data_IF_782915369164
#
_entry.id   IF_782915369164
#
_cell.length_a   1.000
_cell.length_b   1.000
_cell.length_c   1.000
_cell.angle_alpha   90.00
_cell.angle_beta   90.00
_cell.angle_gamma   90.00
#
_symmetry.space_group_name_H-M   'P 1'
#
loop_
_entity.id
_entity.type
_entity.pdbx_description
1 polymer ?
#
# COMPACT_ATOMS: atom_id res chain seq x y z
N UNK A 1 -22.63 1.24 -37.88
CA UNK A 1 -22.85 2.36 -39.05
C UNK A 1 -24.03 3.10 -38.98
N UNK A 2 -23.85 4.11 -38.78
CA UNK A 2 -25.41 4.64 -38.30
C UNK A 2 -25.63 5.77 -39.95
N UNK A 3 -26.58 5.16 -40.40
CA UNK A 3 -27.09 5.81 -42.30
C UNK A 3 -28.27 6.77 -41.70
N UNK A 4 -27.81 7.70 -43.04
CA UNK A 4 -29.20 8.89 -42.80
C UNK A 4 -30.23 7.95 -43.28
N UNK A 5 -31.43 8.51 -42.75
CA UNK A 5 -32.82 8.03 -43.07
C UNK A 5 -33.14 8.46 -44.70
N UNK A 6 -34.09 7.74 -44.90
CA UNK A 6 -34.57 7.98 -46.41
C UNK A 6 -34.88 9.28 -47.11
N UNK A 7 -35.84 10.18 -45.59
CA UNK A 7 -36.60 11.16 -45.76
C UNK A 7 -35.62 12.50 -46.04
N UNK A 8 -33.93 11.73 -45.44
CA UNK A 8 -33.40 13.06 -45.22
C UNK A 8 -32.29 12.94 -46.53
N UNK A 9 -32.42 11.99 -47.30
CA UNK A 9 -31.84 12.02 -49.20
C UNK A 9 -32.16 12.61 -49.78
N UNK A 10 -32.72 13.27 -49.56
CA UNK A 10 -33.36 14.12 -50.47
C UNK A 10 -33.58 15.68 -49.26
N UNK A 11 -33.55 16.76 -50.58
CA UNK A 11 -33.02 18.47 -50.19
C UNK A 11 -35.07 18.56 -50.05
N UNK A 12 -35.48 19.18 -48.82
CA UNK A 12 -36.61 18.99 -48.64
C UNK A 12 -36.98 20.48 -49.35
N UNK A 13 -36.46 21.29 -49.80
CA UNK A 13 -37.22 22.86 -50.89
C UNK A 13 -36.98 22.43 -51.91
N UNK A 14 -36.02 21.72 -52.30
CA UNK A 14 -36.01 21.58 -54.05
C UNK A 14 -36.24 20.20 -54.81
N UNK A 15 -36.23 19.08 -53.49
CA UNK A 15 -36.65 17.52 -53.28
C UNK A 15 -35.60 16.80 -54.24
N UNK A 16 -34.47 17.67 -54.66
CA UNK A 16 -33.16 16.33 -55.59
C UNK A 16 -32.70 15.81 -54.58
N UNK A 17 -32.22 14.84 -54.94
CA UNK A 17 -31.32 13.82 -54.34
C UNK A 17 -30.30 14.27 -53.85
N UNK A 18 -29.61 14.01 -52.50
CA UNK A 18 -28.26 14.59 -51.55
C UNK A 18 -27.55 13.22 -52.20
N UNK A 19 -25.83 13.64 -52.68
CA UNK A 19 -25.15 12.73 -53.25
C UNK A 19 -24.25 11.70 -51.53
N UNK A 20 -24.55 10.61 -51.79
CA UNK A 20 -23.86 10.01 -50.76
C UNK A 20 -22.18 10.04 -50.60
N UNK A 21 -21.68 10.76 -49.50
CA UNK A 21 -19.84 10.84 -49.76
C UNK A 21 -19.94 9.82 -49.30
N UNK A 22 -18.45 9.68 -49.10
CA UNK A 22 -17.19 8.95 -48.07
C UNK A 22 -16.78 9.63 -47.42
N UNK A 23 -17.39 10.50 -46.47
CA UNK A 23 -16.83 11.15 -45.72
C UNK A 23 -17.94 10.70 -44.30
N UNK A 24 -16.82 10.73 -43.59
CA UNK A 24 -17.54 9.90 -42.21
C UNK A 24 -17.48 10.93 -41.36
N UNK A 25 -18.23 11.58 -40.17
CA UNK A 25 -17.97 12.00 -38.68
C UNK A 25 -17.76 10.64 -38.02
N UNK A 26 -16.57 10.60 -37.41
CA UNK A 26 -16.49 9.67 -36.12
C UNK A 26 -16.01 9.65 -35.23
N UNK A 27 -16.89 8.94 -33.78
CA UNK A 27 -17.00 9.21 -33.03
C UNK A 27 -17.34 7.79 -32.07
N UNK A 28 -16.69 7.52 -30.79
CA UNK A 28 -16.49 6.65 -29.85
C UNK A 28 -16.87 6.79 -28.80
N UNK A 29 -17.89 5.48 -28.57
CA UNK A 29 -18.65 5.44 -27.39
C UNK A 29 -17.82 4.12 -26.82
N UNK A 30 -17.47 4.14 -25.25
CA UNK A 30 -17.34 3.47 -24.68
C UNK A 30 -18.25 3.10 -23.53
N UNK A 31 -18.60 1.42 -23.86
CA UNK A 31 -19.60 0.59 -23.33
C UNK A 31 -18.76 -0.39 -22.36
N UNK A 32 -19.32 -0.95 -21.60
CA UNK A 32 -18.62 -1.90 -20.95
C UNK A 32 -19.97 -2.67 -19.76
N UNK A 33 -19.29 -4.11 -20.22
CA UNK A 33 -20.36 -5.10 -19.67
C UNK A 33 -18.98 -6.03 -18.91
N UNK A 34 -20.19 -6.58 -17.65
CA UNK A 34 -19.68 -7.69 -16.96
C UNK A 34 -20.44 -9.01 -16.96
N UNK A 35 -20.14 -10.26 -17.55
CA UNK A 35 -21.04 -11.50 -17.43
C UNK A 35 -20.80 -12.74 -16.46
N UNK A 36 -21.46 -12.87 -15.28
CA UNK A 36 -21.32 -14.71 -14.94
C UNK A 36 -21.87 -15.52 -15.74
N UNK A 37 -20.88 -16.27 -15.72
CA UNK A 37 -21.59 -17.45 -16.71
C UNK A 37 -21.45 -19.08 -15.78
N UNK A 38 -22.41 -19.25 -15.84
CA UNK A 38 -22.83 -20.80 -14.86
C UNK A 38 -22.31 -21.81 -16.10
N UNK A 39 -21.25 -22.79 -15.90
CA UNK A 39 -20.73 -23.89 -16.25
C UNK A 39 -21.21 -24.87 -15.94
N UNK A 40 -22.04 -25.81 -16.64
CA UNK A 40 -22.42 -27.10 -15.88
C UNK A 40 -21.59 -28.20 -16.94
N UNK A 41 -20.66 -29.08 -16.09
CA UNK A 41 -20.07 -29.77 -16.62
C UNK A 41 -20.85 -31.65 -16.84
N UNK A 42 -21.03 -31.82 -17.63
CA UNK A 42 -21.86 -33.32 -17.70
C UNK A 42 -20.28 -34.37 -18.02
N UNK A 43 -20.00 -35.37 -16.96
CA UNK A 43 -19.39 -36.08 -17.26
C UNK A 43 -20.10 -37.66 -17.37
N UNK A 44 -19.61 -38.03 -18.84
CA UNK A 44 -19.50 -39.78 -19.04
C UNK A 44 -19.14 -40.41 -17.67
N UNK A 45 -19.66 -41.49 -17.43
CA UNK A 45 -18.97 -42.81 -17.03
C UNK A 45 -19.52 -43.97 -17.66
N UNK A 46 -18.31 -44.56 -17.45
CA UNK A 46 -17.97 -46.00 -18.09
C UNK A 46 -18.04 -47.12 -16.92
N UNK A 47 -18.76 -48.12 -17.27
CA UNK A 47 -18.82 -49.69 -16.33
C UNK A 47 -18.07 -50.81 -16.93
N UNK A 48 -17.45 -50.79 -15.84
CA UNK A 48 -16.44 -52.59 -16.07
C UNK A 48 -17.46 -53.51 -16.49
N UNK A 49 -17.36 -54.59 -17.68
CA UNK A 49 -18.21 -55.21 -17.90
C UNK A 49 -17.17 -56.69 -17.32
N UNK A 50 -16.25 -56.71 -17.04
CA UNK A 50 -15.36 -57.80 -16.70
C UNK A 50 -15.82 -58.13 -14.77
N UNK A 51 -14.95 -58.98 -14.20
CA UNK A 51 -15.02 -59.88 -13.20
C UNK A 51 -13.94 -58.84 -12.84
N UNK A 52 -12.90 -58.37 -13.33
CA UNK A 52 -11.56 -58.21 -12.51
C UNK A 52 -11.80 -56.87 -11.44
N UNK A 53 -10.39 -57.51 -10.54
CA UNK A 53 -10.99 -56.68 -8.83
C UNK A 53 -10.23 -55.10 -9.56
N UNK A 54 -10.58 -54.34 -10.66
CA UNK A 54 -10.42 -52.87 -10.61
C UNK A 54 -12.05 -52.01 -10.19
N UNK A 55 -11.78 -51.07 -9.85
CA UNK A 55 -13.01 -49.84 -9.74
C UNK A 55 -13.91 -50.20 -10.66
N UNK A 56 -15.00 -50.54 -10.73
CA UNK A 56 -16.38 -50.64 -11.31
C UNK A 56 -16.54 -49.88 -12.20
N UNK A 57 -16.74 -48.48 -12.15
CA UNK A 57 -17.03 -47.44 -12.74
C UNK A 57 -15.77 -46.41 -12.78
N UNK A 58 -15.80 -46.00 -14.01
CA UNK A 58 -14.41 -45.05 -14.46
C UNK A 58 -15.41 -43.62 -14.73
N UNK A 59 -15.04 -42.52 -14.84
CA UNK A 59 -15.46 -41.35 -14.67
C UNK A 59 -14.67 -40.62 -15.45
N UNK A 60 -15.12 -39.78 -17.02
CA UNK A 60 -14.03 -38.90 -17.52
C UNK A 60 -14.05 -37.63 -16.48
N UNK A 61 -12.44 -37.20 -16.69
CA UNK A 61 -11.66 -36.39 -15.96
C UNK A 61 -12.32 -34.79 -15.70
N UNK A 62 -11.97 -34.12 -14.69
CA UNK A 62 -12.77 -32.08 -15.12
C UNK A 62 -11.80 -31.79 -15.28
N UNK A 63 -11.70 -30.41 -16.26
CA UNK A 63 -10.68 -29.80 -15.62
C UNK A 63 -10.12 -29.49 -14.52
N UNK A 64 -8.36 -29.08 -14.35
CA UNK A 64 -8.30 -28.71 -13.03
C UNK A 64 -8.85 -27.15 -12.31
N UNK A 65 -9.02 -27.68 -11.48
CA UNK A 65 -9.03 -26.46 -10.34
C UNK A 65 -8.36 -25.90 -9.19
N UNK A 66 -8.30 -25.01 -9.00
CA UNK A 66 -7.23 -24.65 -8.12
C UNK A 66 -7.44 -25.27 -6.63
N UNK A 67 -9.08 -25.22 -6.11
CA UNK A 67 -9.73 -25.85 -5.09
C UNK A 67 -10.24 -27.06 -6.03
N UNK A 68 -10.16 -28.18 -5.55
CA UNK A 68 -10.82 -29.28 -5.66
C UNK A 68 -11.86 -29.38 -5.54
N UNK A 69 -12.73 -30.03 -6.58
CA UNK A 69 -14.19 -30.04 -6.51
C UNK A 69 -15.08 -28.86 -5.91
N UNK A 70 -14.01 -27.63 -5.86
CA UNK A 70 -15.08 -26.12 -6.01
C UNK A 70 -15.74 -26.07 -7.17
N UNK A 71 -16.76 -24.89 -6.41
CA UNK A 71 -17.75 -24.25 -6.88
C UNK A 71 -17.57 -23.32 -7.98
N UNK A 72 -16.28 -22.47 -7.58
CA UNK A 72 -15.70 -21.35 -8.54
C UNK A 72 -14.24 -22.10 -9.27
N UNK A 73 -14.45 -21.39 -10.85
CA UNK A 73 -13.33 -21.42 -11.92
C UNK A 73 -12.29 -20.57 -11.39
N UNK A 74 -11.09 -20.93 -11.47
CA UNK A 74 -9.85 -20.30 -11.21
C UNK A 74 -10.11 -18.44 -11.90
N UNK A 75 -10.46 -18.48 -12.55
CA UNK A 75 -11.03 -16.97 -13.19
C UNK A 75 -11.84 -16.15 -12.47
N UNK A 76 -13.02 -16.88 -11.39
CA UNK A 76 -13.83 -16.13 -10.84
C UNK A 76 -12.90 -16.35 -9.72
N UNK A 77 -12.43 -16.58 -9.12
CA UNK A 77 -11.64 -16.55 -7.80
C UNK A 77 -10.45 -15.42 -7.50
N UNK A 78 -9.78 -15.46 -9.03
CA UNK A 78 -8.87 -14.72 -9.00
C UNK A 78 -9.69 -13.08 -9.20
N UNK A 79 -10.69 -12.77 -9.94
CA UNK A 79 -11.33 -12.03 -9.76
C UNK A 79 -11.93 -11.30 -8.64
N UNK A 80 -12.49 -12.23 -8.08
CA UNK A 80 -12.75 -11.93 -6.33
C UNK A 80 -11.92 -11.54 -5.23
N UNK A 81 -10.69 -12.03 -5.86
CA UNK A 81 -9.65 -11.63 -4.99
C UNK A 81 -8.90 -9.77 -5.44
N UNK A 82 -9.28 -9.63 -6.55
CA UNK A 82 -8.67 -8.46 -7.08
C UNK A 82 -10.04 -7.17 -6.89
N UNK A 83 -11.10 -7.73 -6.74
CA UNK A 83 -12.49 -6.92 -5.85
C UNK A 83 -11.92 -6.48 -4.73
N UNK A 84 -11.63 -7.54 -3.81
CA UNK A 84 -11.42 -7.68 -2.41
C UNK A 84 -10.22 -6.84 -1.93
N UNK A 85 -8.90 -7.41 -2.53
CA UNK A 85 -7.94 -6.67 -2.03
C UNK A 85 -7.30 -5.93 -2.24
N UNK A 86 -7.50 -5.81 -4.00
CA UNK A 86 -6.96 -4.08 -4.55
C UNK A 86 -7.85 -3.00 -4.85
N UNK A 87 -9.34 -3.42 -5.18
CA UNK A 87 -9.99 -2.65 -5.13
C UNK A 87 -10.89 -2.63 -3.56
N UNK A 88 -10.24 -2.95 -2.83
CA UNK A 88 -11.07 -2.70 -1.23
C UNK A 88 -12.37 -2.85 -1.16
N UNK A 89 -13.42 -3.75 -1.73
CA UNK A 89 -14.34 -3.86 -2.01
C UNK A 89 -14.78 -4.90 -0.78
N UNK A 90 -15.79 -4.34 0.47
CA UNK A 90 -16.05 -4.94 1.38
C UNK A 90 -17.23 -6.24 0.99
N UNK A 91 -16.70 -7.34 1.90
CA UNK A 91 -17.53 -9.13 1.11
C UNK A 91 -18.75 -8.42 0.67
N UNK A 92 -19.36 -7.99 2.15
CA UNK A 92 -21.20 -7.73 1.35
C UNK A 92 -21.39 -7.19 0.20
N UNK A 93 -20.35 -6.21 -0.15
CA UNK A 93 -20.73 -5.57 -1.32
C UNK A 93 -20.79 -6.33 -2.55
N UNK A 94 -19.56 -7.27 -2.69
CA UNK A 94 -18.97 -7.87 -3.78
C UNK A 94 -19.90 -9.13 -3.47
N UNK A 95 -21.04 -10.00 -2.58
CA UNK A 95 -21.80 -10.65 -2.65
C UNK A 95 -23.31 -9.89 -3.28
N UNK A 96 -23.38 -8.63 -2.81
CA UNK A 96 -24.64 -8.04 -3.32
C UNK A 96 -24.30 -7.79 -4.72
N UNK A 97 -23.26 -7.13 -5.46
CA UNK A 97 -22.48 -7.04 -7.10
C UNK A 97 -23.50 -8.57 -7.62
N UNK A 98 -22.54 -9.61 -7.42
CA UNK A 98 -22.96 -10.62 -7.72
C UNK A 98 -24.11 -11.59 -7.71
N UNK A 99 -25.06 -11.26 -6.70
CA UNK A 99 -26.63 -11.52 -6.77
C UNK A 99 -27.21 -10.65 -7.71
N UNK A 100 -26.86 -9.20 -7.98
CA UNK A 100 -27.20 -8.66 -8.89
C UNK A 100 -27.25 -8.98 -10.37
N UNK A 101 -26.61 -9.91 -10.33
CA UNK A 101 -26.37 -10.54 -11.42
C UNK A 101 -26.30 -11.85 -12.12
N UNK A 102 -27.29 -12.36 -10.84
CA UNK A 102 -28.37 -13.99 -10.76
C UNK A 102 -27.75 -14.74 -10.02
N UNK A 103 -26.43 -14.27 -9.27
CA UNK A 103 -25.43 -15.20 -8.85
C UNK A 103 -25.45 -15.11 -7.12
N UNK A 104 -26.58 -15.57 -6.16
CA UNK A 104 -26.42 -15.54 -5.09
C UNK A 104 -25.41 -16.30 -4.18
N UNK A 105 -24.83 -15.82 -3.56
CA UNK A 105 -23.35 -16.11 -2.84
C UNK A 105 -23.51 -15.55 -1.60
N UNK A 106 -23.30 -16.57 0.09
CA UNK A 106 -23.14 -15.81 1.17
C UNK A 106 -21.57 -15.33 1.00
N UNK A 107 -21.55 -14.49 2.34
CA UNK A 107 -19.96 -14.03 2.75
C UNK A 107 -19.50 -15.43 3.13
N UNK A 108 -20.09 -16.21 3.99
CA UNK A 108 -19.12 -18.03 4.45
C UNK A 108 -18.70 -18.51 3.43
N UNK A 109 -19.39 -18.13 2.24
CA UNK A 109 -19.16 -18.95 0.97
C UNK A 109 -17.64 -18.30 0.67
N UNK A 110 -17.70 -17.08 0.64
CA UNK A 110 -16.46 -16.18 -0.33
C UNK A 110 -15.36 -16.37 1.14
N UNK A 111 -15.78 -16.34 2.26
CA UNK A 111 -14.87 -16.05 3.34
C UNK A 111 -14.13 -17.55 3.46
N UNK A 112 -14.89 -19.02 3.29
CA UNK A 112 -14.63 -20.28 2.84
C UNK A 112 -13.72 -20.62 1.84
N UNK A 113 -13.68 -20.16 0.94
CA UNK A 113 -13.05 -20.18 -0.35
C UNK A 113 -11.89 -19.23 -0.36
N UNK A 114 -11.41 -18.13 0.85
CA UNK A 114 -10.61 -17.58 1.14
C UNK A 114 -9.35 -17.97 1.64
N UNK A 115 -9.83 -19.04 2.76
CA UNK A 115 -9.34 -19.87 3.66
C UNK A 115 -9.00 -21.25 2.72
N UNK A 116 -9.25 -21.59 1.67
CA UNK A 116 -9.11 -22.68 0.94
C UNK A 116 -7.30 -22.10 0.02
N UNK A 117 -7.56 -20.33 -0.24
CA UNK A 117 -6.87 -20.23 -1.21
C UNK A 117 -5.49 -19.49 -0.36
N UNK A 118 -5.40 -19.55 1.20
CA UNK A 118 -4.08 -19.13 1.73
C UNK A 118 -3.33 -19.98 2.04
N UNK A 119 -3.10 -21.63 1.57
CA UNK A 119 -1.98 -22.44 1.51
C UNK A 119 -1.72 -22.36 0.48
N UNK A 120 -2.15 -22.11 -0.81
CA UNK A 120 -1.82 -21.93 -2.16
C UNK A 120 -0.54 -20.79 -2.76
N UNK A 121 -1.17 -19.73 -1.76
CA UNK A 121 -0.60 -18.18 -2.02
C UNK A 121 0.26 -18.18 -0.97
N UNK A 122 0.48 -19.02 0.63
CA UNK A 122 1.43 -18.84 1.35
C UNK A 122 2.77 -18.93 0.53
N UNK A 123 3.19 -19.75 -0.05
CA UNK A 123 4.78 -20.00 -0.74
C UNK A 123 5.29 -18.76 -1.76
N UNK A 124 4.14 -18.11 -2.20
CA UNK A 124 4.52 -17.35 -2.97
C UNK A 124 4.72 -15.53 -2.17
N UNK A 125 3.75 -16.03 -0.75
CA UNK A 125 4.13 -15.43 0.41
C UNK A 125 5.77 -14.79 0.77
N UNK A 126 6.18 -16.10 0.82
CA UNK A 126 6.92 -16.71 1.77
C UNK A 126 8.64 -16.05 1.10
N UNK A 127 8.34 -16.41 -0.62
CA UNK A 127 8.95 -15.64 -1.54
C UNK A 127 9.45 -14.60 -1.35
N UNK A 128 8.40 -13.41 -1.49
CA UNK A 128 8.17 -12.09 -1.50
C UNK A 128 8.67 -11.14 -0.50
N UNK A 129 8.38 -12.24 0.69
CA UNK A 129 9.19 -11.78 2.07
C UNK A 129 10.56 -12.26 2.09
N UNK A 130 10.98 -13.34 1.42
CA UNK A 130 12.05 -13.46 1.48
C UNK A 130 13.32 -12.21 0.43
N UNK A 131 12.60 -12.02 -0.37
CA UNK A 131 13.41 -10.99 -1.55
C UNK A 131 13.71 -9.41 -1.08
N UNK A 132 11.99 -9.69 0.00
CA UNK A 132 12.20 -8.26 0.60
C UNK A 132 13.36 -8.30 1.73
N UNK A 133 13.69 -9.25 2.59
CA UNK A 133 14.35 -9.76 3.75
C UNK A 133 16.03 -9.06 3.05
N UNK A 134 16.02 -9.49 1.92
CA UNK A 134 17.24 -9.25 1.17
C UNK A 134 18.21 -8.04 0.67
N UNK A 135 16.55 -7.18 0.66
CA UNK A 135 17.28 -5.76 -0.16
C UNK A 135 18.15 -5.08 0.53
N UNK A 136 18.36 -3.67 0.38
CA UNK A 136 18.82 -2.80 1.36
C UNK A 136 18.69 -1.28 1.61
N UNK A 137 17.50 -1.39 1.28
CA UNK A 137 16.72 -0.31 1.30
C UNK A 137 15.08 -0.63 1.59
N UNK A 138 14.50 0.32 2.71
CA UNK A 138 12.98 -0.29 2.79
C UNK A 138 12.09 1.08 3.36
N UNK A 139 11.27 1.07 3.09
CA UNK A 139 9.92 1.97 4.04
C UNK A 139 9.26 1.33 5.08
N UNK A 140 8.91 1.14 6.44
CA UNK A 140 8.76 0.62 6.74
C UNK A 140 7.45 1.12 7.81
N UNK A 141 6.25 1.01 8.20
CA UNK A 141 5.39 1.21 9.32
C UNK A 141 4.39 0.38 9.84
N UNK A 142 4.12 0.67 10.73
CA UNK A 142 3.04 0.09 11.73
C UNK A 142 1.85 0.92 11.47
N UNK A 143 0.34 0.57 11.94
CA UNK A 143 -0.96 1.00 12.03
C UNK A 143 -1.43 0.60 13.14
N UNK A 144 -2.13 1.42 14.14
CA UNK A 144 -2.83 0.67 14.90
C UNK A 144 -4.29 0.15 14.25
N UNK A 145 -5.04 -1.25 14.44
CA UNK A 145 -5.98 -1.67 14.08
C UNK A 145 -6.86 -2.15 15.03
N UNK A 146 -7.78 -1.52 14.92
CA UNK A 146 -8.91 -2.29 16.55
C UNK A 146 -9.94 -3.56 16.22
N UNK A 147 -9.82 -4.62 16.94
CA UNK A 147 -10.63 -5.62 16.45
C UNK A 147 -11.97 -5.79 17.48
N UNK A 148 -13.52 -5.93 16.95
CA UNK A 148 -14.47 -6.33 17.61
C UNK A 148 -14.33 -7.52 17.97
N UNK A 149 -13.57 -8.11 18.09
CA UNK A 149 -13.45 -9.91 19.07
C UNK A 149 -13.76 -9.57 20.35
N UNK A 150 -14.83 -9.42 21.46
CA UNK A 150 -14.94 -9.96 22.69
C UNK A 150 -14.53 -10.89 23.41
N UNK A 151 -13.25 -11.03 23.90
CA UNK A 151 -12.36 -11.73 24.66
C UNK A 151 -12.90 -11.36 25.84
N UNK A 152 -13.32 -12.37 26.47
CA UNK A 152 -13.73 -12.30 28.38
C UNK A 152 -12.87 -11.54 28.76
N UNK A 153 -11.27 -11.68 29.05
CA UNK A 153 -10.50 -11.50 29.98
C UNK A 153 -9.26 -10.45 29.34
N UNK A 154 -9.25 -9.40 29.60
CA UNK A 154 -7.66 -8.62 29.16
C UNK A 154 -7.79 -7.35 27.92
N UNK A 155 -7.64 -6.27 28.80
CA UNK A 155 -6.70 -5.27 27.97
C UNK A 155 -5.96 -5.62 27.17
N UNK A 156 -6.47 -5.18 25.29
CA UNK A 156 -5.64 -5.20 24.73
C UNK A 156 -5.94 -5.46 23.09
N UNK A 157 -7.44 -4.28 23.16
CA UNK A 157 -8.21 -4.51 21.87
C UNK A 157 -7.04 -3.87 20.19
N UNK A 158 -5.92 -4.11 20.14
CA UNK A 158 -5.00 -3.65 19.20
C UNK A 158 -4.49 -5.26 18.13
N UNK A 159 -4.66 -5.03 16.96
CA UNK A 159 -3.40 -5.22 16.63
C UNK A 159 -2.85 -4.56 15.84
N UNK A 160 -1.74 -4.56 14.90
CA UNK A 160 -1.23 -4.11 14.05
C UNK A 160 -0.64 -4.75 12.73
N UNK A 161 -1.29 -4.57 11.76
CA UNK A 161 -0.50 -4.51 10.70
C UNK A 161 1.22 -3.49 9.99
N UNK A 162 1.87 -4.03 10.28
CA UNK A 162 3.11 -3.30 9.93
C UNK A 162 3.44 -3.88 8.13
N UNK A 163 3.93 -2.42 7.74
CA UNK A 163 4.39 -2.82 6.29
C UNK A 163 5.59 -2.48 6.11
N UNK A 164 6.60 -3.46 5.24
CA UNK A 164 7.64 -3.55 4.66
C UNK A 164 7.64 -3.46 2.85
N UNK A 165 8.13 -2.04 2.57
CA UNK A 165 8.02 -2.22 1.39
C UNK A 165 9.51 -1.64 0.81
N UNK A 166 9.93 -2.57 0.11
CA UNK A 166 11.27 -2.67 -0.67
C UNK A 166 11.38 -2.16 -2.23
N UNK A 167 12.32 -1.84 -2.92
CA UNK A 167 12.26 -1.34 -4.22
C UNK A 167 11.56 -2.63 -4.99
N UNK A 168 11.28 -3.84 -4.87
CA UNK A 168 10.71 -5.04 -5.33
C UNK A 168 9.12 -5.36 -5.01
N UNK A 169 9.22 -5.23 -3.66
CA UNK A 169 8.36 -6.20 -3.04
C UNK A 169 7.89 -5.49 -1.97
N UNK A 170 6.43 -5.18 -1.62
CA UNK A 170 5.54 -5.22 -0.15
C UNK A 170 5.20 -6.15 0.52
N UNK A 171 5.33 -6.35 2.21
CA UNK A 171 5.26 -7.48 2.76
C UNK A 171 4.42 -6.68 3.94
N UNK A 172 3.04 -7.62 4.38
CA UNK A 172 2.53 -7.30 5.38
C UNK A 172 2.62 -8.24 6.07
N UNK A 173 2.71 -7.59 7.65
CA UNK A 173 2.60 -8.85 8.61
C UNK A 173 1.67 -7.97 9.95
N UNK A 174 0.69 -9.31 10.58
CA UNK A 174 -0.49 -8.74 11.38
C UNK A 174 0.00 -9.38 12.68
N UNK A 175 0.47 -8.81 13.44
CA UNK A 175 0.99 -9.36 14.56
C UNK A 175 0.05 -8.45 16.10
N UNK A 176 -0.05 -9.32 16.74
CA UNK A 176 -1.10 -8.25 18.02
C UNK A 176 0.22 -7.74 18.84
N UNK A 177 2.04 -7.59 18.20
CA UNK A 177 2.58 -6.76 19.07
C UNK A 177 2.74 -5.52 18.46
N UNK A 178 3.38 -4.17 19.14
CA UNK A 178 3.77 -2.91 18.47
C UNK A 178 5.01 -3.38 18.53
N UNK A 179 5.72 -3.99 19.31
CA UNK A 179 6.73 -3.63 19.85
C UNK A 179 8.03 -4.15 18.81
N UNK A 180 9.07 -3.72 18.95
CA UNK A 180 10.28 -4.10 17.91
C UNK A 180 10.78 -5.60 17.90
N UNK A 181 10.00 -6.33 18.12
CA UNK A 181 10.01 -8.03 18.15
C UNK A 181 9.89 -8.28 16.60
N UNK A 182 8.75 -7.16 16.10
CA UNK A 182 7.83 -7.34 14.98
C UNK A 182 9.00 -7.32 13.88
N UNK A 183 9.37 -6.40 13.49
CA UNK A 183 10.70 -5.84 12.43
C UNK A 183 11.52 -6.76 12.92
N UNK A 184 12.13 -6.87 13.75
CA UNK A 184 13.23 -8.23 14.23
C UNK A 184 13.27 -9.27 13.93
N UNK A 185 11.52 -10.26 14.07
CA UNK A 185 11.79 -11.33 13.40
C UNK A 185 11.45 -11.15 11.76
N UNK A 186 11.41 -10.17 11.02
CA UNK A 186 11.06 -9.84 9.66
C UNK A 186 12.53 -9.93 9.05
N UNK A 187 13.80 -8.58 9.94
CA UNK A 187 14.81 -8.55 9.28
C UNK A 187 15.90 -9.78 9.81
N UNK A 188 16.85 -10.05 8.88
CA UNK A 188 18.00 -10.89 9.61
C UNK A 188 18.75 -10.36 10.68
N UNK A 189 19.69 -10.97 11.51
CA UNK A 189 20.80 -9.91 12.13
C UNK A 189 21.56 -9.83 11.50
N UNK A 190 21.95 -9.96 9.96
CA UNK A 190 23.09 -9.97 9.75
C UNK A 190 22.36 -8.43 8.40
N UNK A 191 21.26 -8.15 8.20
CA UNK A 191 20.54 -7.40 7.36
C UNK A 191 21.48 -5.78 7.67
N UNK A 192 21.62 -5.50 6.45
CA UNK A 192 22.46 -4.09 5.77
C UNK A 192 21.92 -3.53 4.90
N UNK A 193 21.17 -2.37 4.93
CA UNK A 193 20.83 -1.04 4.35
C UNK A 193 19.72 -0.19 5.11
N UNK A 194 19.14 0.75 4.58
CA UNK A 194 18.65 1.94 4.77
C UNK A 194 17.32 1.86 5.28
N UNK A 195 16.19 2.25 6.50
CA UNK A 195 15.27 2.23 6.71
C UNK A 195 14.53 3.13 6.87
N UNK A 196 13.72 3.66 5.84
CA UNK A 196 12.64 4.57 5.80
C UNK A 196 11.91 4.83 6.95
N UNK A 197 11.43 5.28 8.03
CA UNK A 197 10.60 5.00 9.03
C UNK A 197 10.14 6.43 9.58
N UNK A 198 9.37 5.93 10.47
CA UNK A 198 8.93 6.94 11.36
C UNK A 198 10.30 7.21 12.70
N UNK A 199 9.50 8.01 13.86
CA UNK A 199 10.27 7.98 15.24
C UNK A 199 9.97 7.29 16.36
N UNK A 200 9.00 6.05 15.53
CA UNK A 200 8.60 5.22 16.84
C UNK A 200 9.95 4.24 17.29
N UNK A 201 10.21 4.38 18.37
CA UNK A 201 11.12 3.87 19.67
C UNK A 201 11.27 2.38 18.93
N UNK A 202 10.39 1.28 18.14
CA UNK A 202 10.50 0.50 17.86
C UNK A 202 12.17 0.11 16.78
N UNK A 203 11.68 0.84 15.75
CA UNK A 203 12.89 1.30 14.78
C UNK A 203 14.38 1.64 15.46
N UNK A 204 14.19 2.68 16.43
CA UNK A 204 15.57 3.20 17.24
C UNK A 204 16.08 1.67 17.41
N UNK A 205 15.48 0.91 18.69
CA UNK A 205 15.26 -0.18 18.75
C UNK A 205 15.94 -1.22 18.17
N UNK A 206 15.32 -1.01 16.74
CA UNK A 206 16.18 -2.28 15.73
C UNK A 206 17.12 -1.82 15.45
N UNK A 207 17.72 -0.86 15.04
CA UNK A 207 18.66 -0.57 14.13
C UNK A 207 20.10 -0.61 15.88
N UNK A 208 19.66 -0.58 17.17
CA UNK A 208 20.54 -0.73 18.15
C UNK A 208 20.84 -2.37 17.88
N UNK A 209 19.89 -2.86 17.56
CA UNK A 209 20.05 -4.71 17.41
C UNK A 209 20.94 -4.60 16.48
N UNK A 210 20.68 -4.17 15.08
CA UNK A 210 20.83 -4.81 13.97
C UNK A 210 22.13 -3.90 13.15
N UNK A 211 23.12 -4.00 13.77
CA UNK A 211 24.26 -2.64 13.30
C UNK A 211 24.49 -2.49 12.14
N UNK A 212 23.69 -3.18 10.95
CA UNK A 212 24.05 -2.93 9.67
C UNK A 212 22.90 -2.12 9.06
N UNK A 213 21.62 -1.95 9.71
CA UNK A 213 20.65 -1.15 9.65
C UNK A 213 20.85 0.41 9.91
N UNK A 214 20.43 1.28 9.31
CA UNK A 214 20.57 2.91 9.30
C UNK A 214 19.40 3.28 9.13
N UNK A 215 19.17 4.11 9.50
CA UNK A 215 17.32 4.70 10.15
C UNK A 215 17.55 6.05 8.95
N UNK A 216 16.48 6.51 8.17
CA UNK A 216 16.54 7.26 7.11
C UNK A 216 14.93 8.00 8.18
N UNK A 217 15.23 9.19 8.52
CA UNK A 217 13.68 9.71 9.53
C UNK A 217 12.83 10.30 8.84
N UNK A 218 11.63 10.20 8.58
CA UNK A 218 10.72 10.91 7.76
C UNK A 218 10.69 12.53 8.53
N UNK A 219 11.05 13.13 7.29
CA UNK A 219 11.00 14.97 7.70
C UNK A 219 9.64 15.21 7.50
N UNK A 220 8.37 14.35 7.01
CA UNK A 220 6.93 14.57 7.17
C UNK A 220 6.24 14.65 9.10
N UNK A 221 6.70 13.70 9.01
CA UNK A 221 6.67 13.27 10.61
C UNK A 221 7.35 14.56 11.65
N UNK A 222 8.61 15.17 11.37
CA UNK A 222 9.32 15.56 11.93
C UNK A 222 8.79 17.27 11.76
N UNK A 223 8.37 17.79 10.16
CA UNK A 223 7.25 19.13 10.24
C UNK A 223 5.86 18.59 11.23
N UNK A 224 5.50 17.88 11.27
CA UNK A 224 4.31 17.51 11.96
C UNK A 224 4.41 18.17 13.34
N UNK A 225 5.35 17.57 13.96
CA UNK A 225 5.99 18.64 15.53
C UNK A 225 5.63 20.00 15.30
N UNK A 226 6.36 20.56 14.49
CA UNK A 226 5.89 21.90 14.64
C UNK A 226 4.69 22.43 14.49
N UNK A 227 3.74 22.10 13.43
CA UNK A 227 2.60 22.19 13.33
C UNK A 227 1.57 21.83 13.99
N UNK A 228 1.82 20.70 14.93
CA UNK A 228 0.94 19.99 16.31
C UNK A 228 0.98 21.31 17.28
N UNK A 229 2.75 21.64 17.52
CA UNK A 229 2.81 22.46 18.65
C UNK A 229 2.20 24.02 18.69
N UNK A 230 2.00 24.48 17.24
CA UNK A 230 1.44 25.67 16.80
C UNK A 230 -0.18 25.67 16.96
N UNK A 231 -1.06 23.91 16.53
CA UNK A 231 -2.14 24.07 16.60
C UNK A 231 -2.18 24.18 18.42
N UNK A 232 -1.67 23.70 18.98
CA UNK A 232 -1.84 23.21 20.39
C UNK A 232 -2.21 23.80 21.16
N UNK A 233 -1.17 25.47 20.90
CA UNK A 233 -0.67 26.81 21.52
C UNK A 233 -0.74 27.67 20.47
N UNK A 234 -1.72 29.14 20.24
CA UNK A 234 -1.55 29.92 19.44
C UNK A 234 -0.47 31.02 19.87
N UNK A 235 -0.09 31.10 20.99
CA UNK A 235 1.57 31.66 21.25
C UNK A 235 2.39 31.58 20.84
N UNK A 236 2.45 30.34 20.07
CA UNK A 236 3.87 28.71 19.13
C UNK A 236 3.34 29.41 17.75
N UNK A 237 2.70 30.04 17.39
CA UNK A 237 1.74 29.77 15.75
C UNK A 237 3.07 30.13 14.64
N UNK A 238 3.17 31.51 15.58
CA UNK A 238 4.07 32.07 14.92
C UNK A 238 5.57 31.59 14.56
N UNK A 239 6.17 31.12 15.62
CA UNK A 239 7.24 30.11 15.39
C UNK A 239 7.37 28.71 14.70
N UNK A 240 6.32 28.47 14.68
CA UNK A 240 5.94 27.32 14.08
C UNK A 240 5.74 27.50 12.43
N UNK A 241 5.33 28.25 12.37
CA UNK A 241 5.52 28.39 10.68
C UNK A 241 6.72 28.71 10.26
N UNK A 242 7.41 30.12 11.63
CA UNK A 242 9.07 30.00 10.59
C UNK A 242 9.72 28.89 10.53
N UNK A 243 9.50 27.70 11.73
CA UNK A 243 9.88 26.53 11.26
C UNK A 243 9.53 25.77 10.27
N UNK A 244 8.24 25.61 9.93
CA UNK A 244 7.77 24.99 8.79
C UNK A 244 8.00 25.32 7.22
N UNK A 245 8.39 26.84 7.33
CA UNK A 245 8.90 27.48 6.61
C UNK A 245 10.36 27.10 5.91
N UNK A 246 11.46 27.00 7.10
CA UNK A 246 12.81 26.36 6.73
C UNK A 246 12.73 25.00 6.45
N UNK A 247 11.73 24.29 7.04
CA UNK A 247 11.77 22.84 6.22
C UNK A 247 10.89 23.07 5.08
N UNK A 248 10.54 23.52 4.60
CA UNK A 248 9.66 23.43 3.32
C UNK A 248 11.32 23.97 2.31
N UNK A 249 11.98 25.05 2.50
CA UNK A 249 12.90 25.50 2.26
C UNK A 249 14.51 24.20 1.74
N UNK A 250 14.37 23.35 3.15
CA UNK A 250 15.12 22.47 3.09
C UNK A 250 14.71 21.12 1.65
N UNK A 251 13.26 21.01 1.55
CA UNK A 251 12.26 20.05 0.53
C UNK A 251 12.65 21.02 -0.81
N UNK A 252 12.60 22.10 -1.37
CA UNK A 252 12.62 22.86 -2.18
C UNK A 252 14.39 22.62 -2.76
N UNK A 253 15.27 22.75 -1.55
CA UNK A 253 16.79 22.60 -1.88
C UNK A 253 16.94 21.06 -2.48
N UNK A 254 16.82 20.35 -1.73
CA UNK A 254 16.73 18.64 -2.11
C UNK A 254 16.24 18.54 -3.67
N UNK A 255 15.32 19.00 -3.93
CA UNK A 255 14.38 18.98 -4.80
C UNK A 255 14.84 19.49 -6.15
N UNK A 256 15.92 21.00 -5.95
CA UNK A 256 16.44 21.47 -6.89
C UNK A 256 17.77 20.54 -6.97
N UNK A 257 18.54 19.59 -6.03
CA UNK A 257 19.23 18.95 -5.95
C UNK A 257 19.58 17.51 -6.90
N UNK A 258 18.00 17.25 -6.69
CA UNK A 258 17.85 15.57 -7.65
C UNK A 258 17.23 15.88 -9.06
N UNK A 259 17.03 17.35 -8.68
CA UNK A 259 16.89 17.81 -10.53
C UNK A 259 18.51 17.41 -11.65
N UNK A 260 19.39 18.05 -10.77
CA UNK A 260 21.00 17.67 -11.34
C UNK A 260 21.69 16.88 -11.10
N UNK A 261 20.73 15.39 -10.62
CA UNK A 261 21.61 14.36 -10.28
C UNK A 261 22.36 13.72 -11.46
N UNK A 262 22.80 13.97 -12.57
CA UNK A 262 23.21 13.34 -13.74
C UNK A 262 24.81 14.17 -14.21
N UNK A 263 24.18 15.44 -13.40
CA UNK A 263 25.33 16.83 -14.00
C UNK A 263 25.97 16.67 -12.51
N UNK A 264 27.21 16.31 -12.68
CA UNK A 264 28.08 16.22 -11.38
C UNK A 264 28.62 17.55 -10.83
N UNK A 265 29.06 18.53 -11.24
CA UNK A 265 29.32 19.90 -10.91
C UNK A 265 28.30 20.49 -10.52
N UNK A 266 26.70 20.74 -11.19
CA UNK A 266 25.63 21.16 -10.88
C UNK A 266 25.13 20.32 -9.16
N UNK A 267 25.39 19.64 -9.45
CA UNK A 267 24.54 18.43 -8.27
C UNK A 267 25.63 18.87 -6.84
N UNK A 268 27.27 18.92 -6.92
CA UNK A 268 28.00 19.68 -5.83
C UNK A 268 27.53 20.84 -5.56
N UNK A 269 27.30 21.96 -6.93
CA UNK A 269 26.73 23.00 -6.12
C UNK A 269 25.65 22.81 -5.71
N UNK A 270 24.31 22.34 -5.78
CA UNK A 270 23.53 22.09 -5.06
C UNK A 270 23.38 21.39 -4.11
N UNK A 271 24.52 20.47 -3.81
CA UNK A 271 24.81 19.75 -2.25
C UNK A 271 25.08 20.60 -1.41
N UNK A 272 26.52 21.64 -1.55
CA UNK A 272 26.71 22.52 -0.91
C UNK A 272 25.63 23.64 -0.46
N UNK A 273 24.86 24.11 -1.16
CA UNK A 273 23.70 24.88 -0.64
C UNK A 273 22.44 24.03 0.29
N UNK A 274 22.40 23.04 0.12
CA UNK A 274 21.53 21.64 1.03
C UNK A 274 22.35 21.48 2.40
N UNK A 275 23.48 21.56 2.35
CA UNK A 275 24.45 21.66 3.16
C UNK A 275 24.31 22.78 4.47
N UNK A 276 25.06 23.74 3.78
CA UNK A 276 25.26 24.71 4.44
C UNK A 276 23.37 25.19 5.05
N UNK A 277 22.43 24.81 4.53
CA UNK A 277 21.05 25.20 4.76
C UNK A 277 20.76 24.52 5.91
N UNK A 278 20.93 22.89 6.25
CA UNK A 278 21.30 22.22 7.67
C UNK A 278 21.75 22.64 8.32
N UNK A 279 22.90 22.89 8.06
CA UNK A 279 24.09 23.22 9.10
C UNK A 279 23.86 24.72 9.65
N UNK A 280 22.89 26.17 8.56
CA UNK A 280 22.03 26.65 9.48
C UNK A 280 20.64 26.68 10.38
N UNK A 281 20.41 25.67 10.11
CA UNK A 281 19.09 25.22 10.39
C UNK A 281 19.41 24.47 12.08
N UNK A 282 21.04 23.45 12.21
CA UNK A 282 21.20 23.18 13.15
C UNK A 282 21.99 23.58 14.42
N UNK A 283 22.50 25.45 13.55
CA UNK A 283 22.79 26.27 14.55
C UNK A 283 21.52 27.10 14.99
N UNK A 284 20.33 27.18 14.21
CA UNK A 284 18.69 27.52 14.82
C UNK A 284 18.24 27.27 16.14
N UNK A 285 18.45 25.36 16.02
CA UNK A 285 18.11 24.46 16.95
C UNK A 285 18.96 24.84 18.27
N UNK A 286 20.44 25.18 18.44
CA UNK A 286 20.90 24.78 19.43
C UNK A 286 20.95 26.59 20.14
N UNK A 287 20.83 27.77 19.13
CA UNK A 287 21.00 29.11 19.95
C UNK A 287 19.21 29.29 20.70
N UNK A 288 17.98 28.87 19.73
CA UNK A 288 16.60 28.71 20.13
C UNK A 288 16.93 27.65 21.44
N UNK A 289 17.45 27.07 21.75
CA UNK A 289 17.10 25.58 22.97
C UNK A 289 18.43 26.59 24.46
N UNK A 290 19.38 27.54 23.62
CA UNK A 290 20.01 28.08 24.50
C UNK A 290 19.31 29.50 25.34
N UNK A 291 18.04 29.98 24.81
CA UNK A 291 17.09 30.72 25.24
C UNK A 291 16.54 30.88 26.17
N UNK A 292 16.35 32.09 27.31
CA UNK A 292 16.13 31.65 28.88
C UNK A 292 14.92 31.48 28.75
N UNK A 293 14.13 31.68 28.12
CA UNK A 293 12.46 32.20 27.89
C UNK A 293 11.29 31.12 26.96
N UNK A 294 12.41 29.93 26.58
CA UNK A 294 11.75 29.17 25.27
C UNK A 294 10.69 27.90 25.59
N UNK A 295 9.92 28.09 25.16
CA UNK A 295 8.15 27.70 26.25
C UNK A 295 8.68 25.57 25.90
N UNK A 296 8.00 25.17 26.88
CA UNK A 296 8.65 23.44 27.07
C UNK A 296 8.35 23.00 25.77
N UNK A 297 7.31 22.79 25.31
CA UNK A 297 6.54 22.42 24.14
C UNK A 297 7.93 22.95 22.73
N UNK A 298 8.47 23.56 22.62
CA UNK A 298 9.05 24.05 21.80
C UNK A 298 10.73 23.57 22.04
N UNK A 299 11.01 23.25 23.01
CA UNK A 299 12.23 22.79 23.74
C UNK A 299 12.26 21.25 23.36
N UNK A 300 10.83 20.73 23.49
CA UNK A 300 10.45 19.25 23.41
C UNK A 300 10.69 18.97 22.18
N UNK A 301 10.28 20.12 20.93
CA UNK A 301 10.79 19.28 19.81
C UNK A 301 11.86 19.62 18.94
N UNK A 302 12.44 20.75 19.75
CA UNK A 302 13.70 21.19 19.38
C UNK A 302 14.94 19.89 19.48
N UNK A 303 14.79 19.30 21.07
CA UNK A 303 15.14 18.40 21.31
C UNK A 303 15.27 17.22 20.87
N UNK A 304 14.04 16.58 20.30
CA UNK A 304 13.74 15.55 19.58
C UNK A 304 14.43 15.80 18.27
N UNK A 305 14.78 17.30 17.36
CA UNK A 305 15.03 17.13 16.34
C UNK A 305 16.89 16.96 16.37
N UNK A 306 17.28 17.26 17.46
CA UNK A 306 18.66 17.39 18.03
C UNK A 306 19.14 15.60 17.61
N UNK A 307 18.27 14.78 18.76
CA UNK A 307 18.19 13.72 19.26
C UNK A 307 18.74 12.70 17.86
N UNK A 308 17.59 13.58 16.69
CA UNK A 308 17.22 12.37 15.60
C UNK A 308 18.03 13.20 14.00
N UNK A 309 18.88 13.70 14.41
CA UNK A 309 19.40 14.75 13.32
C UNK A 309 20.08 13.86 12.33
N UNK A 310 21.39 13.04 12.94
CA UNK A 310 21.62 11.93 11.80
C UNK A 310 20.94 11.27 11.56
N UNK A 311 19.56 11.04 11.49
CA UNK A 311 18.74 9.90 10.56
C UNK A 311 17.99 10.45 10.27
N UNK A 312 17.40 12.30 10.55
CA UNK A 312 16.86 13.34 9.41
C UNK A 312 18.12 13.40 8.08
N UNK A 313 19.39 13.37 8.41
CA UNK A 313 20.05 14.11 7.45
C UNK A 313 21.25 12.58 6.92
N UNK A 314 19.97 11.35 6.72
CA UNK A 314 20.47 10.11 5.66
C UNK A 314 20.67 10.53 4.18
N UNK A 315 19.88 11.64 3.65
CA UNK A 315 19.59 11.41 2.76
C UNK A 315 20.52 12.24 2.09
N UNK A 316 21.41 13.36 2.76
CA UNK A 316 21.99 13.95 2.03
C UNK A 316 23.24 13.59 1.80
N UNK A 317 23.59 12.35 2.23
CA UNK A 317 24.76 11.43 1.91
C UNK A 317 24.26 10.23 0.82
N UNK A 318 22.75 9.90 0.69
CA UNK A 318 22.41 9.25 -0.43
C UNK A 318 21.43 9.60 -0.90
N UNK A 319 21.74 10.18 -1.80
CA UNK A 319 20.88 11.00 -2.63
C UNK A 319 19.33 10.22 -3.11
N UNK A 320 19.67 8.98 -3.25
CA UNK A 320 18.40 8.15 -3.90
C UNK A 320 17.31 7.80 -2.44
N UNK A 321 17.85 7.77 -1.21
CA UNK A 321 16.79 7.81 -0.37
C UNK A 321 16.02 8.95 -0.30
N UNK A 322 14.51 8.67 0.13
CA UNK A 322 13.94 9.71 0.17
C UNK A 322 13.72 10.79 1.57
N UNK A 323 13.50 11.77 1.38
CA UNK A 323 13.21 12.45 2.77
C UNK A 323 12.20 11.77 3.65
N UNK A 324 11.08 11.56 2.84
CA UNK A 324 9.77 10.97 3.50
C UNK A 324 9.61 9.28 3.40
N UNK A 325 8.79 9.34 4.17
CA UNK A 325 8.51 7.88 4.26
C UNK A 325 7.16 6.96 3.45
N UNK A 326 6.77 8.05 2.57
CA UNK A 326 5.35 8.22 1.51
C UNK A 326 5.39 6.72 1.07
N UNK A 327 6.24 5.94 0.68
CA UNK A 327 6.00 4.84 -0.16
C UNK A 327 5.49 3.83 1.30
N UNK A 328 5.62 3.73 2.63
CA UNK A 328 4.64 3.01 3.25
C UNK A 328 3.21 3.61 3.37
N UNK A 329 3.49 4.96 3.52
CA UNK A 329 2.22 5.74 3.32
C UNK A 329 1.40 5.68 2.62
N UNK A 330 1.92 5.75 1.29
CA UNK A 330 1.21 6.02 -0.12
C UNK A 330 1.44 4.89 -1.17
N UNK A 331 1.93 3.44 -0.43
CA UNK A 331 1.73 2.90 -2.20
C UNK A 331 0.04 3.13 -2.24
N UNK A 332 -0.12 3.71 -3.47
CA UNK A 332 -1.64 4.33 -3.66
C UNK A 332 -2.60 3.12 -3.87
N UNK A 333 -2.56 1.91 -3.53
CA UNK A 333 -3.24 1.18 -3.32
C UNK A 333 -3.98 0.86 -2.01
N UNK A 334 -3.24 1.23 -0.81
CA UNK A 334 -3.03 0.43 0.88
C UNK A 334 -3.05 1.71 1.39
N UNK A 335 -3.89 2.60 1.81
CA UNK A 335 -3.85 3.32 3.54
C UNK A 335 -4.24 2.12 4.21
N UNK A 336 -3.38 1.92 5.37
CA UNK A 336 -3.60 1.30 6.94
C UNK A 336 -5.09 1.40 7.08
N UNK A 337 -5.47 2.79 7.36
CA UNK A 337 -6.78 3.26 7.73
C UNK A 337 -7.91 2.38 7.17
N UNK A 338 -7.88 2.12 5.91
CA UNK A 338 -9.02 1.34 4.93
C UNK A 338 -9.29 -0.33 5.14
N UNK A 339 -7.46 -0.77 5.42
CA UNK A 339 -7.59 -1.79 5.90
C UNK A 339 -8.87 -2.33 7.22
N UNK A 340 -9.10 -1.22 8.03
CA UNK A 340 -9.91 -1.41 9.68
C UNK A 340 -11.64 -1.64 8.74
N UNK A 341 -11.82 -1.31 7.73
CA UNK A 341 -13.36 -1.78 6.91
C UNK A 341 -13.64 -2.54 6.36
N UNK A 342 -12.41 -3.70 5.52
CA UNK A 342 -12.61 -4.55 4.80
C UNK A 342 -12.24 -5.51 5.41
N UNK A 343 -11.31 -6.12 6.11
CA UNK A 343 -11.16 -7.67 6.82
C UNK A 343 -12.05 -7.56 7.93
N UNK A 344 -13.06 -8.50 8.08
CA UNK A 344 -13.56 -9.05 8.69
C UNK A 344 -12.66 -10.84 9.01
N UNK A 345 -11.78 -10.66 10.40
CA UNK A 345 -11.19 -11.80 10.61
C UNK A 345 -11.86 -12.95 10.87
N UNK A 346 -11.79 -13.89 10.48
CA UNK A 346 -12.68 -15.34 10.77
C UNK A 346 -11.55 -16.08 11.70
N UNK A 347 -11.65 -15.70 12.42
CA UNK A 347 -10.86 -17.03 13.63
C UNK A 347 -9.81 -17.90 12.99
N UNK A 348 -8.76 -16.86 13.51
CA UNK A 348 -7.60 -18.17 13.93
C UNK A 348 -7.59 -18.80 14.88
N UNK A 349 -7.84 -19.98 14.64
CA UNK A 349 -7.28 -20.50 16.57
C UNK A 349 -6.22 -20.56 16.63
N UNK A 350 -5.85 -20.24 17.34
CA UNK A 350 -4.36 -20.94 17.98
C UNK A 350 -3.52 -22.37 17.76
#
# INVERSE_FOLDING_TARGET
>A
MHELPDDQLVCPICGKPRKITNLYEVSYEIDYEIKFVRKKHLRRKAISTCTCPVCRTVTADKPPQVIPKGKFSNAFLAHILVMKFFFQIPLHRIAMIVSMQGLAISEGTLTGMFQKLVPLLKPLYLLLAEVNRNEEHWHADETGWMHFVQAPDKQGRHWWPWVFVSPMTVVFILDPSRSSSVPRKHFSENARGIINCDRFSAYAKLATLIKGLVRALCWSHFRRDFIDAGKSLTCLKAWADLWVARIADIYRLNHERLAVLGAPELFHAAQLRLESALELMLKSIHSELEAPKLHWQQQKVLNSALKNWDGLTVFVNNPLIPMDNNLALSTGIYNPQDLQKTLVISGVSA
#
